data_IF_383341487084
#
_entry.id   IF_383341487084
#
_cell.length_a   1.000
_cell.length_b   1.000
_cell.length_c   1.000
_cell.angle_alpha   90.00
_cell.angle_beta   90.00
_cell.angle_gamma   90.00
#
_symmetry.space_group_name_H-M   'P 1'
#
loop_
_entity.id
_entity.type
_entity.pdbx_description
1 polymer ?
#
# COMPACT_ATOMS: atom_id res chain seq x y z
N UNK A 1 2.88 -18.68 13.64
CA UNK A 1 3.07 -18.49 12.06
C UNK A 1 1.80 -20.06 12.18
N UNK A 2 0.65 -19.50 11.18
CA UNK A 2 0.18 -20.20 11.19
C UNK A 2 0.24 -21.00 9.83
N UNK A 3 0.02 -22.29 9.04
CA UNK A 3 0.50 -22.55 8.04
C UNK A 3 -0.69 -22.31 6.69
N UNK A 4 0.02 -22.23 6.04
CA UNK A 4 -1.43 -21.64 5.07
C UNK A 4 -2.86 -23.04 4.35
N UNK A 5 -2.49 -24.27 4.82
CA UNK A 5 -3.28 -25.40 4.63
C UNK A 5 -3.93 -25.62 5.38
N UNK A 6 -4.06 -24.58 7.21
CA UNK A 6 -5.23 -24.66 7.68
C UNK A 6 -6.79 -23.96 7.85
N UNK A 7 -6.70 -22.74 6.64
CA UNK A 7 -7.26 -22.07 6.09
C UNK A 7 -8.67 -22.21 5.14
N UNK A 8 -8.18 -23.56 4.57
CA UNK A 8 -9.29 -23.84 3.65
C UNK A 8 -9.98 -25.04 4.09
N UNK A 9 -11.58 -25.17 4.23
CA UNK A 9 -12.16 -26.14 4.20
C UNK A 9 -12.09 -27.58 2.81
N UNK A 10 -10.93 -27.28 1.84
CA UNK A 10 -10.77 -28.12 0.96
C UNK A 10 -9.36 -28.31 1.24
N UNK A 11 -8.82 -29.79 0.84
CA UNK A 11 -7.31 -29.59 0.49
C UNK A 11 -6.92 -29.49 -0.51
N UNK A 12 -6.44 -27.68 -0.05
CA UNK A 12 -5.75 -26.75 -1.48
C UNK A 12 -4.01 -27.39 -1.76
N UNK A 13 -4.16 -28.50 -2.30
CA UNK A 13 -3.16 -29.65 -2.48
C UNK A 13 -2.02 -28.75 -3.39
N UNK A 14 -2.44 -27.55 -3.58
CA UNK A 14 -1.44 -27.06 -4.83
C UNK A 14 -1.65 -25.52 -5.05
N UNK A 15 -0.22 -24.83 -4.39
CA UNK A 15 -0.53 -23.20 -4.58
C UNK A 15 -0.74 -22.85 -5.99
N UNK A 16 -0.80 -23.95 -6.93
CA UNK A 16 -1.37 -23.79 -7.96
C UNK A 16 -2.71 -23.73 -8.40
N UNK A 17 -3.43 -23.87 -7.57
CA UNK A 17 -4.64 -24.25 -7.70
C UNK A 17 -5.64 -22.73 -7.88
N UNK A 18 -6.63 -22.21 -8.59
CA UNK A 18 -6.92 -21.28 -9.04
C UNK A 18 -8.06 -21.12 -7.66
N UNK A 19 -7.92 -19.93 -7.31
CA UNK A 19 -8.91 -19.10 -5.98
C UNK A 19 -9.94 -19.10 -7.03
N UNK A 20 -10.82 -19.42 -5.90
CA UNK A 20 -12.63 -19.23 -6.14
C UNK A 20 -13.15 -18.07 -5.11
N UNK A 21 -14.09 -17.74 -5.75
CA UNK A 21 -14.85 -16.72 -4.85
C UNK A 21 -15.50 -16.96 -3.60
N UNK A 22 -15.98 -18.18 -3.19
CA UNK A 22 -16.15 -19.37 -2.68
C UNK A 22 -14.74 -19.22 -1.02
N UNK A 23 -13.65 -19.54 -1.89
CA UNK A 23 -12.54 -19.98 -1.10
C UNK A 23 -12.21 -18.32 -0.28
N UNK A 24 -12.28 -17.53 -1.25
CA UNK A 24 -11.78 -16.30 -0.76
C UNK A 24 -12.93 -15.67 0.43
N UNK A 25 -13.57 -16.09 0.34
CA UNK A 25 -14.85 -15.87 1.51
C UNK A 25 -14.36 -16.26 2.62
N UNK A 26 -13.77 -17.65 2.23
CA UNK A 26 -13.58 -18.56 3.30
C UNK A 26 -12.31 -18.17 4.41
N UNK A 27 -11.41 -17.54 3.50
CA UNK A 27 -10.26 -17.04 4.15
C UNK A 27 -10.51 -15.63 4.82
N UNK A 28 -11.08 -14.75 3.93
CA UNK A 28 -11.41 -13.20 4.46
C UNK A 28 -12.40 -13.53 6.36
N UNK A 29 -13.48 -14.62 6.32
CA UNK A 29 -13.99 -14.90 7.32
C UNK A 29 -13.14 -15.35 8.20
N UNK A 30 -12.14 -16.33 8.10
CA UNK A 30 -11.43 -16.58 9.21
C UNK A 30 -10.44 -15.70 9.58
N UNK A 31 -9.59 -15.30 8.86
CA UNK A 31 -8.90 -13.81 9.21
C UNK A 31 -9.69 -12.91 9.91
N UNK A 32 -10.62 -12.27 9.70
CA UNK A 32 -11.67 -11.86 10.78
C UNK A 32 -11.72 -12.19 12.08
N UNK A 33 -11.98 -13.80 12.06
CA UNK A 33 -12.76 -14.86 13.20
C UNK A 33 -11.23 -15.15 13.97
N UNK A 34 -9.79 -15.60 13.48
CA UNK A 34 -9.18 -15.93 14.16
C UNK A 34 -8.37 -14.74 14.47
N UNK A 35 -7.49 -14.11 13.51
CA UNK A 35 -6.23 -13.33 14.02
C UNK A 35 -6.83 -12.36 14.67
N UNK A 36 -8.76 -11.53 14.35
CA UNK A 36 -8.65 -10.04 14.85
C UNK A 36 -9.91 -10.45 15.94
N UNK A 37 -10.27 -11.55 16.07
CA UNK A 37 -11.10 -11.78 17.15
C UNK A 37 -12.67 -11.14 16.65
N UNK A 38 -13.23 -11.01 15.76
CA UNK A 38 -14.13 -10.37 15.37
C UNK A 38 -15.45 -11.60 15.84
N UNK A 39 -16.31 -10.48 16.40
CA UNK A 39 -17.65 -11.21 16.15
C UNK A 39 -18.53 -11.70 15.12
N UNK A 40 -19.48 -12.72 14.51
CA UNK A 40 -20.08 -12.54 13.81
C UNK A 40 -21.01 -11.54 13.53
N UNK A 41 -20.93 -10.92 12.54
CA UNK A 41 -22.30 -10.41 11.90
C UNK A 41 -23.51 -10.22 11.46
N UNK A 42 -24.55 -10.02 11.63
CA UNK A 42 -26.00 -10.44 11.05
C UNK A 42 -25.82 -10.06 9.53
N UNK A 43 -26.37 -11.76 9.53
CA UNK A 43 -26.40 -11.99 8.29
C UNK A 43 -27.85 -12.21 7.52
N UNK A 44 -29.27 -11.79 8.21
CA UNK A 44 -30.51 -11.77 7.78
C UNK A 44 -30.93 -10.82 6.56
N UNK A 45 -29.32 -9.63 6.17
CA UNK A 45 -30.25 -8.96 5.13
C UNK A 45 -29.50 -9.49 4.22
N UNK A 46 -28.45 -10.73 4.12
CA UNK A 46 -27.72 -11.50 2.68
C UNK A 46 -28.60 -11.94 2.07
N UNK A 47 -29.09 -11.73 1.32
CA UNK A 47 -30.21 -12.42 -0.22
C UNK A 47 -29.40 -12.48 -0.87
N UNK A 48 -28.80 -13.94 -1.69
CA UNK A 48 -27.71 -14.07 -2.42
C UNK A 48 -28.76 -15.56 -3.49
N UNK A 49 -29.11 -15.10 -4.51
CA UNK A 49 -30.11 -16.46 -5.67
C UNK A 49 -29.22 -17.50 -6.13
N UNK A 50 -28.08 -17.81 -5.59
CA UNK A 50 -27.81 -19.03 -5.75
C UNK A 50 -26.91 -19.52 -4.82
N UNK A 51 -27.60 -19.01 -3.40
CA UNK A 51 -26.96 -19.50 -2.20
C UNK A 51 -27.34 -21.04 -1.39
N UNK A 52 -28.59 -21.09 -2.13
CA UNK A 52 -28.57 -22.84 -1.86
C UNK A 52 -27.88 -23.71 -2.89
N UNK A 53 -26.88 -23.01 -3.72
CA UNK A 53 -26.32 -23.78 -4.51
C UNK A 53 -25.06 -24.54 -4.03
N UNK A 54 -24.59 -22.89 -3.46
CA UNK A 54 -23.22 -23.16 -2.42
C UNK A 54 -23.19 -24.41 -1.79
N UNK A 55 -21.90 -25.09 -2.04
CA UNK A 55 -21.64 -26.46 -0.72
C UNK A 55 -21.33 -26.04 0.57
N UNK A 56 -22.50 -26.52 1.53
CA UNK A 56 -22.87 -26.41 2.80
C UNK A 56 -21.52 -25.56 3.48
N UNK A 57 -20.34 -26.50 3.56
CA UNK A 57 -19.11 -26.10 4.28
C UNK A 57 -18.89 -24.33 4.08
N UNK A 58 -19.35 -24.09 2.35
CA UNK A 58 -19.19 -22.25 2.27
C UNK A 58 -19.89 -21.16 2.65
N UNK A 59 -21.39 -22.04 2.78
CA UNK A 59 -22.37 -20.88 3.37
C UNK A 59 -22.39 -19.82 4.36
N UNK A 60 -21.93 -20.07 5.59
CA UNK A 60 -21.67 -19.56 7.03
C UNK A 60 -20.58 -18.19 6.13
N UNK A 61 -19.45 -18.46 5.73
CA UNK A 61 -18.16 -17.80 5.54
C UNK A 61 -18.40 -16.73 4.16
N UNK A 62 -19.33 -17.08 2.93
CA UNK A 62 -19.88 -16.63 2.16
C UNK A 62 -20.97 -15.38 2.64
N UNK A 63 -22.05 -15.76 3.79
CA UNK A 63 -22.48 -15.12 4.31
C UNK A 63 -21.93 -13.80 5.34
N UNK A 64 -21.16 -14.35 5.96
CA UNK A 64 -20.04 -13.11 6.73
C UNK A 64 -19.55 -12.20 6.12
N UNK A 65 -18.99 -12.68 4.63
CA UNK A 65 -18.41 -11.80 3.75
C UNK A 65 -19.10 -11.17 3.32
N UNK A 66 -20.16 -11.31 2.94
CA UNK A 66 -20.98 -10.31 2.62
C UNK A 66 -21.74 -9.56 3.23
N UNK A 67 -22.24 -10.28 4.67
CA UNK A 67 -22.54 -8.92 5.11
C UNK A 67 -21.58 -8.11 6.18
N UNK A 68 -20.44 -8.12 5.86
CA UNK A 68 -19.44 -7.46 5.92
C UNK A 68 -19.10 -6.59 5.42
N UNK A 69 -19.75 -6.59 3.78
CA UNK A 69 -19.10 -5.74 2.67
C UNK A 69 -18.30 -6.16 1.92
N UNK A 70 -17.59 -7.25 2.86
CA UNK A 70 -16.08 -7.85 1.88
C UNK A 70 -16.14 -8.30 0.43
N UNK A 71 -17.17 -8.91 0.27
CA UNK A 71 -17.47 -9.48 -0.82
C UNK A 71 -18.82 -9.50 -1.43
N UNK A 72 -19.03 -8.61 -2.68
CA UNK A 72 -20.74 -8.37 -3.01
C UNK A 72 -20.99 -9.71 -4.31
N UNK A 73 -22.33 -9.51 -4.01
CA UNK A 73 -22.78 -10.54 -5.09
C UNK A 73 -22.81 -9.68 -6.70
N UNK A 74 -23.24 -10.65 -7.77
CA UNK A 74 -23.25 -10.13 -8.77
C UNK A 74 -24.58 -9.09 -9.12
N UNK A 75 -24.67 -8.14 -10.38
CA UNK A 75 -25.61 -7.37 -10.55
C UNK A 75 -27.34 -8.43 -10.26
N UNK A 76 -26.98 -9.75 -11.03
CA UNK A 76 -27.94 -10.69 -11.28
C UNK A 76 -28.68 -11.35 -9.95
N UNK A 77 -28.35 -10.88 -8.91
CA UNK A 77 -28.15 -10.92 -7.80
C UNK A 77 -27.45 -12.81 -6.94
N UNK A 78 -26.57 -13.17 -8.29
CA UNK A 78 -26.23 -13.94 -7.77
C UNK A 78 -24.47 -14.00 -6.93
N UNK A 79 -23.88 -14.79 -6.32
CA UNK A 79 -23.01 -14.97 -5.94
C UNK A 79 -21.46 -15.45 -6.24
N UNK A 80 -21.89 -16.49 -7.19
CA UNK A 80 -20.62 -17.04 -8.07
C UNK A 80 -19.71 -17.65 -7.50
N UNK A 81 -20.28 -18.22 -6.65
CA UNK A 81 -19.11 -18.98 -5.58
C UNK A 81 -17.99 -19.78 -6.18
N UNK A 82 -18.26 -20.65 -7.45
CA UNK A 82 -16.98 -21.19 -8.06
C UNK A 82 -16.25 -20.34 -9.36
N UNK A 83 -16.79 -19.23 -9.45
CA UNK A 83 -15.86 -18.17 -9.95
C UNK A 83 -14.52 -17.93 -9.91
N UNK A 84 -13.96 -17.91 -10.91
CA UNK A 84 -12.46 -18.06 -10.72
C UNK A 84 -12.30 -16.49 -9.65
N UNK A 85 -11.48 -16.14 -9.33
CA UNK A 85 -11.23 -14.87 -8.48
C UNK A 85 -9.86 -14.24 -9.26
N UNK A 86 -10.18 -12.88 -9.86
CA UNK A 86 -9.32 -12.33 -10.42
C UNK A 86 -8.05 -11.63 -9.78
N UNK A 87 -6.75 -11.12 -9.86
CA UNK A 87 -5.64 -10.74 -9.21
C UNK A 87 -6.62 -9.43 -8.60
N UNK A 88 -7.21 -8.48 -9.59
CA UNK A 88 -7.78 -7.28 -9.17
C UNK A 88 -8.67 -7.18 -8.48
N UNK A 89 -9.84 -8.37 -7.90
CA UNK A 89 -10.74 -8.19 -7.02
C UNK A 89 -10.25 -8.96 -5.76
N UNK A 90 -9.03 -9.61 -6.19
CA UNK A 90 -7.92 -10.28 -4.54
C UNK A 90 -7.41 -8.91 -4.05
N UNK A 91 -7.12 -7.99 -4.64
CA UNK A 91 -6.67 -6.94 -4.17
C UNK A 91 -7.68 -5.90 -3.47
N UNK A 92 -8.77 -5.44 -3.81
CA UNK A 92 -9.62 -5.20 -3.71
C UNK A 92 -10.54 -5.56 -2.18
N UNK A 93 -10.26 -7.24 -2.13
CA UNK A 93 -10.81 -7.78 -1.34
C UNK A 93 -9.74 -7.64 0.02
N UNK A 94 -8.22 -7.81 0.28
CA UNK A 94 -7.52 -7.41 0.50
C UNK A 94 -7.64 -5.98 1.04
N UNK A 95 -7.49 -4.75 0.60
CA UNK A 95 -8.23 -3.77 0.90
C UNK A 95 -9.07 -3.58 1.92
N UNK A 96 -10.49 -3.49 1.63
CA UNK A 96 -11.63 -3.92 2.13
C UNK A 96 -11.17 -4.78 3.29
N UNK A 97 -10.46 -5.96 3.74
CA UNK A 97 -10.24 -6.73 4.87
C UNK A 97 -9.55 -5.68 5.96
N UNK A 98 -8.10 -5.18 5.25
CA UNK A 98 -7.52 -3.98 5.79
C UNK A 98 -7.93 -2.89 6.38
N UNK A 99 -9.21 -2.65 5.76
CA UNK A 99 -9.74 -0.99 6.52
C UNK A 99 -10.63 -1.70 7.24
N UNK A 100 -11.26 -2.92 7.37
CA UNK A 100 -12.47 -3.93 8.65
C UNK A 100 -11.30 -4.01 9.52
N UNK A 101 -10.10 -4.56 9.65
CA UNK A 101 -9.15 -4.98 10.86
C UNK A 101 -8.76 -3.37 11.35
N UNK A 102 -8.39 -2.18 10.82
CA UNK A 102 -7.91 -0.93 11.04
C UNK A 102 -9.26 0.10 11.91
N UNK A 103 -10.69 -0.46 11.89
CA UNK A 103 -11.74 0.03 12.73
C UNK A 103 -11.79 -0.69 13.99
N UNK A 104 -11.04 -1.71 14.25
CA UNK A 104 -11.33 -2.50 15.83
C UNK A 104 -9.84 -2.69 16.35
N UNK A 105 -9.18 -1.43 15.67
CA UNK A 105 -7.52 -1.90 16.83
C UNK A 105 -8.40 -0.55 17.82
N UNK A 106 -8.60 -1.16 18.60
CA UNK A 106 -9.14 0.18 19.74
C UNK A 106 -7.79 0.03 20.40
N UNK A 107 -6.82 0.70 20.64
CA UNK A 107 -5.70 0.82 21.82
C UNK A 107 -6.08 0.48 23.05
N UNK A 108 -6.23 -1.08 23.79
CA UNK A 108 -5.96 -1.07 25.18
C UNK A 108 -5.35 0.20 25.44
N UNK A 109 -5.82 0.93 26.58
CA UNK A 109 -4.73 1.79 27.68
C UNK A 109 -3.52 0.84 27.91
N UNK A 110 -2.58 1.13 27.39
CA UNK A 110 -1.24 0.87 27.66
C UNK A 110 -0.62 1.78 28.81
N UNK A 111 -0.87 1.53 30.07
CA UNK A 111 -0.57 2.30 31.00
C UNK A 111 0.98 2.97 30.57
N UNK A 112 1.02 4.01 31.04
CA UNK A 112 2.52 4.67 30.54
C UNK A 112 3.07 3.98 31.30
N UNK A 113 4.39 3.66 31.11
CA UNK A 113 5.77 2.63 30.98
C UNK A 113 6.17 3.46 32.40
N UNK A 114 6.58 2.82 33.72
CA UNK A 114 7.12 3.40 35.05
C UNK A 114 8.73 3.91 34.43
N UNK A 115 9.26 5.05 34.76
CA UNK A 115 9.80 5.61 35.00
C UNK A 115 11.05 4.75 34.66
N UNK A 116 12.42 5.29 33.52
CA UNK A 116 13.46 4.05 33.70
C UNK A 116 14.56 4.30 34.77
N UNK A 117 14.41 3.25 35.42
CA UNK A 117 15.61 2.60 36.00
C UNK A 117 16.98 3.01 35.53
N UNK A 118 18.06 3.67 36.70
CA UNK A 118 19.46 4.50 36.25
C UNK A 118 20.14 3.17 35.47
N UNK A 119 20.60 3.09 33.64
CA UNK A 119 21.54 2.30 33.10
C UNK A 119 22.59 2.26 33.83
N UNK A 120 23.47 1.22 33.98
CA UNK A 120 24.52 0.83 34.25
C UNK A 120 25.99 1.55 33.46
N UNK A 121 27.05 1.69 34.09
CA UNK A 121 28.18 2.17 33.30
C UNK A 121 28.77 1.68 31.89
N UNK A 122 28.64 1.81 31.03
CA UNK A 122 29.62 1.62 29.50
C UNK A 122 30.87 0.55 30.01
N UNK A 123 30.79 -0.68 29.90
CA UNK A 123 31.83 -2.00 30.04
C UNK A 123 32.87 -1.16 28.69
N UNK A 124 34.45 -1.00 28.42
CA UNK A 124 34.87 -0.62 27.49
C UNK A 124 35.08 -1.83 26.26
N UNK A 125 34.40 -1.41 24.89
CA UNK A 125 34.75 -2.26 24.10
C UNK A 125 35.88 -2.47 23.69
N UNK A 126 36.02 -3.62 22.65
CA UNK A 126 37.52 -3.91 22.20
C UNK A 126 37.46 -3.33 20.75
N UNK A 127 39.04 -2.76 20.51
CA UNK A 127 38.74 -1.99 19.40
C UNK A 127 38.49 -2.94 17.89
N UNK A 128 37.72 -2.12 17.43
CA UNK A 128 37.64 -2.73 16.32
C UNK A 128 38.30 -2.47 14.99
N UNK A 129 39.10 -3.99 14.45
CA UNK A 129 39.78 -3.71 12.99
C UNK A 129 39.11 -2.60 12.21
N UNK A 130 39.71 -1.53 11.68
CA UNK A 130 38.65 -1.03 10.39
C UNK A 130 39.08 -1.59 8.72
N UNK A 131 38.01 -2.22 8.98
CA UNK A 131 37.31 -2.11 6.99
C UNK A 131 37.60 -0.95 6.54
N UNK A 132 37.82 -0.93 5.69
CA UNK A 132 37.98 0.45 4.75
C UNK A 132 36.34 0.45 4.44
N UNK A 133 36.14 1.65 4.67
CA UNK A 133 34.80 2.04 4.38
C UNK A 133 33.99 2.13 2.87
N UNK A 134 33.26 1.74 2.64
CA UNK A 134 32.87 2.07 0.77
C UNK A 134 32.19 2.98 1.51
N UNK A 135 32.79 4.20 0.90
CA UNK A 135 31.79 5.61 0.59
C UNK A 135 30.68 5.49 0.40
N UNK A 136 29.68 5.46 1.24
CA UNK A 136 28.24 5.64 1.14
C UNK A 136 27.83 6.46 0.14
N UNK A 137 27.34 6.27 -0.56
CA UNK A 137 26.71 7.20 -1.66
C UNK A 137 26.13 9.05 -1.12
N UNK A 138 26.42 9.74 -1.48
CA UNK A 138 25.73 11.15 -0.71
C UNK A 138 24.47 11.11 -0.28
N UNK A 139 24.57 11.23 1.07
CA UNK A 139 23.22 11.33 1.25
C UNK A 139 22.54 13.28 1.42
N UNK A 140 21.70 12.67 1.14
CA UNK A 140 20.51 14.34 0.20
C UNK A 140 19.76 14.32 -0.61
N UNK A 141 19.07 14.90 -1.26
CA UNK A 141 17.95 14.88 -2.24
C UNK A 141 18.89 14.96 -3.54
N UNK A 142 18.42 14.25 -4.29
CA UNK A 142 18.98 14.86 -6.03
C UNK A 142 17.99 14.91 -6.49
N UNK A 143 18.12 16.35 -6.47
CA UNK A 143 16.80 17.41 -7.31
C UNK A 143 16.75 17.28 -8.82
N UNK A 144 17.69 16.69 -9.63
CA UNK A 144 17.43 16.13 -10.82
C UNK A 144 16.28 15.31 -11.26
N UNK A 145 15.41 16.24 -11.73
CA UNK A 145 14.29 15.21 -12.45
C UNK A 145 14.54 14.19 -13.74
N UNK A 146 14.02 13.06 -13.54
CA UNK A 146 13.96 12.06 -14.31
C UNK A 146 15.26 10.68 -13.81
N UNK A 147 15.41 9.99 -14.95
CA UNK A 147 16.61 9.42 -14.39
C UNK A 147 17.77 9.84 -15.17
N UNK A 148 19.09 9.31 -14.24
CA UNK A 148 20.29 9.76 -13.99
C UNK A 148 21.22 8.46 -13.62
N UNK A 149 21.97 9.33 -14.17
CA UNK A 149 23.37 7.97 -13.48
C UNK A 149 23.92 7.69 -12.06
N UNK A 150 23.37 9.13 -10.78
CA UNK A 150 23.44 9.36 -9.71
C UNK A 150 22.25 8.53 -9.03
N UNK A 151 21.40 8.71 -9.98
CA UNK A 151 20.02 8.10 -9.26
C UNK A 151 20.16 6.73 -9.14
N UNK A 152 20.84 6.03 -10.48
CA UNK A 152 20.80 4.36 -10.59
C UNK A 152 21.68 4.28 -9.70
N UNK A 153 23.31 5.20 -9.60
CA UNK A 153 24.11 4.54 -8.78
C UNK A 153 24.05 4.41 -7.27
N UNK A 154 22.88 5.67 -6.74
CA UNK A 154 22.39 5.11 -5.67
C UNK A 154 21.21 4.08 -4.98
N UNK A 155 20.88 3.78 -6.05
CA UNK A 155 19.55 2.99 -5.60
C UNK A 155 20.05 1.30 -6.18
N UNK A 156 21.12 1.21 -6.84
CA UNK A 156 21.73 0.14 -7.27
C UNK A 156 22.67 0.14 -7.07
N UNK A 157 23.37 0.37 -6.81
CA UNK A 157 25.31 0.99 -6.96
C UNK A 157 25.81 0.24 -8.16
N UNK A 158 25.15 1.13 -9.32
CA UNK A 158 25.45 0.85 -10.26
C UNK A 158 24.72 2.26 -11.47
N UNK A 159 25.69 2.54 -12.43
CA UNK A 159 25.09 3.90 -13.18
C UNK A 159 24.97 3.54 -14.65
N UNK A 160 24.00 1.86 -14.28
CA UNK A 160 23.12 1.61 -15.49
C UNK A 160 22.25 0.18 -15.84
N UNK A 161 21.96 0.18 -13.96
CA UNK A 161 21.26 -1.20 -13.71
C UNK A 161 20.21 -0.30 -13.50
N UNK A 162 18.69 -0.64 -13.64
CA UNK A 162 17.61 0.21 -13.69
C UNK A 162 16.41 -0.83 -12.50
N UNK A 163 16.72 -1.86 -12.50
CA UNK A 163 16.19 -2.78 -11.72
C UNK A 163 16.41 -3.70 -11.17
N UNK A 164 16.02 -4.62 -10.15
CA UNK A 164 16.72 -5.73 -8.92
C UNK A 164 16.22 -6.63 -10.21
N UNK A 165 16.58 -7.67 -10.07
CA UNK A 165 16.52 -8.87 -11.14
C UNK A 165 15.66 -10.15 -10.79
N UNK A 166 15.54 -10.02 -9.15
CA UNK A 166 14.08 -10.64 -8.58
C UNK A 166 13.60 -9.68 -7.67
N UNK A 167 12.57 -10.47 -6.91
CA UNK A 167 12.03 -9.85 -6.04
C UNK A 167 12.38 -10.25 -4.64
N UNK A 168 13.79 -11.07 -4.16
CA UNK A 168 14.52 -11.40 -3.45
C UNK A 168 15.38 -10.20 -3.12
N UNK A 169 15.90 -10.39 -4.31
CA UNK A 169 17.06 -9.72 -4.28
C UNK A 169 16.25 -8.13 -3.86
N UNK A 170 14.85 -7.55 -4.35
CA UNK A 170 14.58 -6.54 -4.06
C UNK A 170 14.23 -6.31 -2.58
N UNK A 171 13.22 -7.08 -1.69
CA UNK A 171 12.93 -6.98 -0.69
C UNK A 171 14.45 -7.11 0.31
N UNK A 172 15.28 -7.42 -0.29
CA UNK A 172 16.96 -7.06 1.04
C UNK A 172 17.32 -5.72 0.89
N UNK A 173 16.37 -4.95 0.06
CA UNK A 173 16.69 -3.20 -0.43
C UNK A 173 15.56 -2.66 0.02
N UNK A 174 14.46 -3.09 0.74
CA UNK A 174 13.10 -2.49 1.19
C UNK A 174 13.33 -2.47 2.99
N UNK A 175 13.06 -1.17 3.41
CA UNK A 175 12.71 -0.57 4.50
C UNK A 175 11.47 -0.15 5.11
N UNK A 176 10.57 -0.65 6.10
CA UNK A 176 9.55 0.15 6.10
C UNK A 176 9.98 1.90 7.08
N UNK A 177 8.86 2.63 6.98
CA UNK A 177 9.26 3.80 6.98
C UNK A 177 7.97 4.06 7.63
N UNK A 178 7.52 5.08 8.79
CA UNK A 178 6.54 5.77 9.16
C UNK A 178 6.25 7.46 9.01
N UNK A 179 5.19 7.79 8.34
CA UNK A 179 5.84 9.40 7.90
C UNK A 179 4.20 9.86 8.33
N UNK A 180 4.28 11.13 8.78
CA UNK A 180 2.83 12.04 9.34
C UNK A 180 2.20 12.39 8.35
N UNK A 181 0.69 12.42 8.45
CA UNK A 181 0.00 12.60 7.55
C UNK A 181 -1.47 13.21 7.59
N UNK A 182 -1.93 14.04 7.28
CA UNK A 182 -3.23 14.87 7.08
C UNK A 182 -4.58 13.65 6.50
N UNK A 183 -5.41 13.43 7.52
CA UNK A 183 -6.83 12.50 7.31
C UNK A 183 -7.83 13.52 7.32
N UNK A 184 -8.59 13.35 6.77
CA UNK A 184 -9.84 14.03 6.31
C UNK A 184 -11.05 12.97 6.37
N UNK A 185 -11.62 13.79 7.56
CA UNK A 185 -13.48 13.37 8.28
C UNK A 185 -14.15 14.04 7.16
N UNK A 186 -14.72 13.00 6.18
CA UNK A 186 -15.49 13.55 5.04
C UNK A 186 -17.24 13.79 5.25
N UNK A 187 -17.66 13.43 6.73
CA UNK A 187 -18.53 13.97 7.56
C UNK A 187 -18.75 15.20 7.91
N UNK A 188 -17.68 15.82 8.41
CA UNK A 188 -17.11 17.10 9.04
C UNK A 188 -16.40 18.09 8.37
N UNK A 189 -15.98 17.40 8.06
CA UNK A 189 -14.93 18.65 6.88
C UNK A 189 -13.35 18.79 7.32
N UNK A 190 -13.40 17.57 9.04
CA UNK A 190 -12.19 18.14 9.84
C UNK A 190 -10.83 17.57 9.14
N UNK A 191 -10.03 17.82 9.22
CA UNK A 191 -8.79 17.35 9.09
C UNK A 191 -8.42 17.28 10.37
N UNK A 192 -7.10 15.84 10.98
CA UNK A 192 -6.53 15.42 11.84
C UNK A 192 -5.39 14.83 11.34
N UNK A 193 -3.79 15.45 12.39
CA UNK A 193 -2.96 14.76 12.59
C UNK A 193 -3.01 13.18 12.40
N UNK A 194 -2.82 12.09 11.68
CA UNK A 194 -2.36 11.24 11.75
C UNK A 194 -0.77 10.58 10.89
N UNK A 195 -0.60 9.25 11.28
CA UNK A 195 0.51 8.83 10.65
C UNK A 195 0.35 7.39 9.79
N UNK A 196 1.38 7.40 8.65
CA UNK A 196 0.69 5.54 8.09
C UNK A 196 2.54 5.21 8.19
N UNK A 197 2.16 3.88 7.83
CA UNK A 197 3.75 2.84 6.98
C UNK A 197 3.86 2.56 5.34
N UNK A 198 5.17 3.24 5.48
CA UNK A 198 5.28 2.89 3.73
C UNK A 198 6.55 1.79 3.75
N UNK A 199 6.32 0.88 2.44
CA UNK A 199 7.82 0.10 2.23
C UNK A 199 8.30 0.64 0.68
N UNK A 200 9.74 1.65 1.45
CA UNK A 200 10.27 1.82 0.24
C UNK A 200 11.53 1.37 0.11
N UNK A 201 12.55 2.06 -1.02
CA UNK A 201 13.43 1.91 -1.38
C UNK A 201 14.59 2.40 -0.45
N UNK A 202 15.22 1.36 0.68
CA UNK A 202 16.13 1.65 1.78
C UNK A 202 17.26 3.07 1.64
N UNK A 203 17.72 2.95 0.22
CA UNK A 203 17.63 4.56 -0.53
C UNK A 203 17.59 5.79 -0.19
N UNK A 204 16.32 5.41 -0.31
CA UNK A 204 15.07 6.80 -0.08
C UNK A 204 14.31 6.99 1.04
N UNK A 205 14.58 6.53 2.38
CA UNK A 205 13.71 6.12 3.41
C UNK A 205 13.84 7.14 4.08
N UNK A 206 14.87 7.70 4.20
CA UNK A 206 15.16 9.56 4.86
C UNK A 206 14.48 10.54 4.10
N UNK A 207 14.69 10.47 2.76
CA UNK A 207 14.00 11.30 2.38
C UNK A 207 12.80 11.72 1.57
N UNK A 208 11.98 9.87 1.74
CA UNK A 208 10.76 9.86 2.19
C UNK A 208 10.19 10.36 2.89
N UNK A 209 10.73 10.10 4.39
CA UNK A 209 10.09 10.99 5.48
C UNK A 209 10.10 12.29 5.77
N UNK A 210 10.92 12.97 5.04
CA UNK A 210 11.20 14.50 4.79
C UNK A 210 10.29 14.98 3.79
N UNK A 211 10.22 14.44 2.53
CA UNK A 211 8.87 14.24 2.12
C UNK A 211 7.48 14.69 2.44
N UNK A 212 7.30 13.71 3.08
CA UNK A 212 5.90 13.77 4.13
C UNK A 212 5.78 14.52 5.08
N UNK A 213 6.94 15.03 5.56
CA UNK A 213 7.25 16.19 7.22
C UNK A 213 7.02 17.26 6.29
N UNK A 214 7.45 17.78 5.16
CA UNK A 214 7.08 18.47 4.33
C UNK A 214 5.95 18.86 4.06
N UNK A 215 5.43 18.01 3.35
CA UNK A 215 3.84 17.93 3.32
C UNK A 215 3.05 18.26 4.18
N UNK A 216 3.23 17.64 5.42
CA UNK A 216 2.30 17.75 6.92
C UNK A 216 2.10 19.21 7.02
N UNK A 217 3.58 19.58 7.40
CA UNK A 217 4.00 20.84 7.63
C UNK A 217 3.59 22.20 6.46
N UNK A 218 3.22 21.79 5.27
CA UNK A 218 2.45 22.78 4.24
C UNK A 218 1.27 23.31 4.58
N UNK A 219 1.16 24.90 4.87
CA UNK A 219 -0.36 24.99 5.41
C UNK A 219 -1.43 24.91 4.35
N UNK A 220 -1.52 24.10 3.21
CA UNK A 220 -2.47 23.13 2.53
C UNK A 220 -2.82 22.02 3.36
N UNK A 221 -2.23 21.56 3.92
CA UNK A 221 -2.06 20.25 4.92
C UNK A 221 -3.24 19.27 3.66
N UNK A 222 -2.53 18.55 3.03
CA UNK A 222 -3.35 18.48 1.86
C UNK A 222 -3.31 16.61 2.14
N UNK A 223 -4.55 16.83 2.85
CA UNK A 223 -5.38 15.14 3.20
C UNK A 223 -4.66 14.16 2.09
N UNK A 224 -3.96 12.74 2.81
CA UNK A 224 -3.45 11.54 2.24
C UNK A 224 -4.53 10.66 3.22
N UNK A 225 -5.45 10.06 2.22
CA UNK A 225 -6.05 8.88 2.34
C UNK A 225 -5.95 7.88 2.31
N UNK A 226 -5.31 7.37 0.96
CA UNK A 226 -4.41 6.21 1.23
C UNK A 226 -2.75 6.55 0.43
N UNK A 227 -1.78 5.85 0.24
CA UNK A 227 -0.57 5.98 0.22
C UNK A 227 0.09 4.58 -0.10
N UNK A 228 0.84 4.34 -1.38
CA UNK A 228 1.62 3.05 -1.40
C UNK A 228 3.03 3.07 -2.12
N UNK A 229 4.06 2.37 -1.62
CA UNK A 229 5.03 2.63 -2.14
C UNK A 229 5.29 1.50 -2.95
N UNK A 230 6.26 0.44 -2.81
CA UNK A 230 6.74 -0.86 -3.15
C UNK A 230 6.00 -1.86 -3.39
N UNK A 231 5.71 -2.90 -4.19
CA UNK A 231 4.48 -3.02 -5.05
C UNK A 231 5.24 -4.39 -6.13
N UNK A 232 5.61 -5.57 -5.68
CA UNK A 232 5.79 -6.31 -7.14
C UNK A 232 4.63 -7.00 -7.32
N UNK A 233 5.37 -6.54 -9.35
CA UNK A 233 4.26 -6.75 -10.21
C UNK A 233 5.15 -8.15 -10.87
N UNK A 234 5.81 -8.53 -10.76
CA UNK A 234 6.25 -10.03 -11.28
C UNK A 234 7.74 -9.27 -12.03
N UNK A 235 8.69 -10.48 -12.06
CA UNK A 235 10.05 -10.02 -12.48
C UNK A 235 10.21 -9.59 -14.41
N UNK A 236 9.03 -9.48 -14.84
CA UNK A 236 8.75 -8.88 -16.69
C UNK A 236 8.56 -7.78 -16.23
N UNK A 237 7.61 -7.05 -14.85
CA UNK A 237 7.59 -5.55 -14.63
C UNK A 237 8.70 -4.60 -14.53
N UNK A 238 8.33 -3.24 -15.26
CA UNK A 238 9.38 -2.56 -15.49
C UNK A 238 8.91 -1.44 -14.64
N UNK A 239 7.91 -1.39 -13.94
CA UNK A 239 7.25 0.21 -13.01
C UNK A 239 8.39 0.13 -11.76
N UNK A 240 9.06 1.40 -11.54
CA UNK A 240 9.37 1.64 -10.08
C UNK A 240 8.86 1.21 -9.18
N UNK A 241 7.46 0.95 -9.03
CA UNK A 241 7.01 -0.11 -7.67
C UNK A 241 7.67 -1.16 -7.14
N UNK A 242 7.87 -1.86 -8.26
CA UNK A 242 8.92 -3.38 -8.34
C UNK A 242 10.32 -2.86 -7.67
N UNK A 243 10.95 -1.44 -7.49
CA UNK A 243 12.33 -1.29 -6.51
C UNK A 243 11.75 -0.05 -5.24
N UNK A 244 10.35 0.09 -4.86
CA UNK A 244 10.11 0.65 -3.88
C UNK A 244 10.46 1.58 -4.19
N UNK A 245 10.85 2.93 -5.56
CA UNK A 245 11.33 4.21 -6.25
C UNK A 245 10.16 5.11 -6.47
N UNK A 246 8.86 4.44 -5.96
CA UNK A 246 7.39 5.11 -6.76
C UNK A 246 7.10 5.35 -5.74
N UNK A 247 5.83 6.17 -5.84
CA UNK A 247 4.58 6.52 -4.56
C UNK A 247 3.54 6.51 -5.08
N UNK A 248 2.60 6.09 -5.19
CA UNK A 248 1.01 6.40 -4.95
C UNK A 248 0.16 7.03 -4.31
N UNK A 249 -0.39 8.20 -4.48
CA UNK A 249 -1.07 8.97 -3.18
C UNK A 249 -2.34 9.65 -3.98
N UNK A 250 -3.43 8.92 -2.70
CA UNK A 250 -4.93 8.75 -3.01
C UNK A 250 -5.54 8.15 -4.31
N UNK A 251 -5.36 7.18 -4.23
CA UNK A 251 -5.23 6.84 -6.08
C UNK A 251 -6.54 6.33 -6.75
N UNK A 252 -7.76 6.31 -5.72
CA UNK A 252 -9.04 6.51 -6.70
C UNK A 252 -9.32 7.58 -7.17
N UNK A 253 -8.54 8.93 -5.66
CA UNK A 253 -9.07 10.40 -6.61
C UNK A 253 -8.22 11.31 -7.43
N UNK A 254 -7.62 9.89 -7.90
CA UNK A 254 -6.32 10.72 -8.72
C UNK A 254 -5.94 9.14 -9.78
N UNK A 255 -6.56 9.69 -10.99
CA UNK A 255 -7.05 7.98 -11.64
C UNK A 255 -5.77 8.04 -12.59
N UNK A 256 -5.61 7.58 -13.12
CA UNK A 256 -4.63 6.88 -14.61
C UNK A 256 -5.79 6.87 -15.76
N UNK A 257 -5.56 7.36 -16.61
CA UNK A 257 -5.64 7.67 -17.91
C UNK A 257 -4.63 7.31 -19.37
N UNK A 258 -5.26 6.29 -20.11
CA UNK A 258 -4.40 6.36 -21.46
C UNK A 258 -4.60 7.41 -22.11
N UNK A 259 -3.80 7.83 -23.53
CA UNK A 259 -3.58 8.39 -24.19
C UNK A 259 -4.92 8.42 -25.23
N UNK A 260 -5.63 7.57 -24.81
CA UNK A 260 -7.27 7.52 -25.24
C UNK A 260 -8.11 8.44 -24.99
N UNK A 261 -7.59 8.74 -23.08
CA UNK A 261 -8.49 8.79 -21.93
C UNK A 261 -9.88 8.10 -21.56
N UNK A 262 -8.82 6.87 -21.64
CA UNK A 262 -9.51 5.77 -20.89
C UNK A 262 -8.79 5.73 -19.49
N UNK A 263 -9.84 5.25 -18.08
CA UNK A 263 -9.58 5.39 -16.90
C UNK A 263 -9.01 3.67 -17.19
N UNK A 264 -7.63 3.87 -16.42
CA UNK A 264 -6.53 2.68 -16.41
C UNK A 264 -7.30 1.93 -14.83
N UNK A 265 -6.62 3.11 -13.93
CA UNK A 265 -7.02 2.78 -12.48
C UNK A 265 -7.63 4.03 -12.21
N UNK A 266 -8.16 3.86 -10.39
CA UNK A 266 -8.65 4.97 -9.63
C UNK A 266 -9.96 5.31 -10.85
N UNK A 267 -10.79 6.34 -10.03
CA UNK A 267 -12.00 6.92 -10.03
C UNK A 267 -12.45 8.30 -10.87
N UNK A 268 -11.09 9.12 -10.53
CA UNK A 268 -11.73 10.38 -11.14
C UNK A 268 -9.92 11.13 -10.92
N UNK A 269 -10.40 12.42 -11.13
CA UNK A 269 -9.79 13.54 -10.96
C UNK A 269 -10.15 14.55 -10.67
N UNK A 270 -10.70 15.45 -9.97
CA UNK A 270 -10.99 16.21 -9.87
C UNK A 270 -10.65 17.81 -8.67
N UNK A 271 -9.34 18.41 -9.22
CA UNK A 271 -8.61 19.36 -7.95
C UNK A 271 -9.44 20.01 -7.68
N UNK A 272 -9.69 21.06 -6.68
CA UNK A 272 -10.52 21.82 -6.16
C UNK A 272 -12.18 21.74 -6.07
N UNK A 273 -12.42 20.82 -6.75
CA UNK A 273 -13.80 19.79 -6.48
C UNK A 273 -13.62 18.43 -5.26
N UNK A 274 -12.70 18.29 -5.48
CA UNK A 274 -12.73 16.35 -4.79
C UNK A 274 -11.25 17.10 -3.66
N UNK A 275 -11.28 17.00 -2.50
CA UNK A 275 -10.51 17.35 -1.54
C UNK A 275 -8.89 16.36 -1.40
N UNK A 276 -9.25 14.83 -1.96
CA UNK A 276 -7.95 13.95 -2.25
C UNK A 276 -7.35 14.03 -3.46
N UNK A 277 -8.00 14.58 -4.57
CA UNK A 277 -7.01 14.96 -5.59
C UNK A 277 -6.02 16.07 -5.48
N UNK A 278 -4.97 15.65 -5.99
CA UNK A 278 -3.77 16.17 -6.20
C UNK A 278 -3.86 17.39 -7.69
N UNK A 279 -3.47 18.97 -6.78
CA UNK A 279 -3.58 19.61 -7.83
C UNK A 279 -2.10 19.50 -8.35
N UNK A 280 -2.47 20.16 -9.86
CA UNK A 280 -0.79 20.16 -10.46
C UNK A 280 0.03 21.54 -9.90
N UNK A 281 -0.17 22.33 -9.06
CA UNK A 281 0.03 23.15 -8.83
C UNK A 281 0.20 23.42 -6.88
N UNK A 282 -0.64 21.94 -6.30
CA UNK A 282 -0.20 21.82 -5.12
C UNK A 282 1.46 21.55 -4.21
N UNK A 283 0.96 21.63 -2.74
CA UNK A 283 2.52 21.28 -2.27
C UNK A 283 2.49 19.79 -2.61
N UNK A 284 1.96 18.91 -2.77
CA UNK A 284 2.35 17.83 -2.87
C UNK A 284 3.51 17.56 -3.97
N UNK A 285 3.29 18.05 -5.22
CA UNK A 285 3.78 17.71 -6.93
C UNK A 285 4.80 18.32 -6.73
N UNK A 286 4.84 20.26 -6.09
CA UNK A 286 5.71 20.97 -5.90
C UNK A 286 7.15 20.18 -4.69
N UNK A 287 6.39 19.69 -3.79
CA UNK A 287 7.53 19.36 -2.72
C UNK A 287 8.15 17.72 -3.39
N UNK A 288 7.10 16.51 -4.04
CA UNK A 288 8.39 15.42 -4.39
C UNK A 288 8.89 15.92 -5.80
N UNK A 289 8.63 17.17 -6.54
CA UNK A 289 9.69 17.65 -7.40
C UNK A 289 11.01 17.98 -6.93
N UNK A 290 10.60 19.30 -5.79
CA UNK A 290 11.75 19.81 -4.62
C UNK A 290 13.33 18.80 -4.69
N UNK A 291 12.49 17.49 -4.68
CA UNK A 291 13.44 16.05 -4.19
C UNK A 291 13.53 15.30 -5.33
N UNK A 292 13.38 15.94 -6.24
CA UNK A 292 13.55 15.45 -7.88
C UNK A 292 12.59 14.19 -8.38
N UNK A 293 11.44 14.00 -7.48
CA UNK A 293 10.58 13.05 -8.29
C UNK A 293 9.59 13.63 -9.31
N UNK A 294 9.46 13.05 -10.51
CA UNK A 294 8.57 13.15 -11.59
C UNK A 294 6.95 12.86 -10.96
N UNK A 295 6.29 13.60 -11.35
CA UNK A 295 5.04 13.70 -11.23
C UNK A 295 4.10 12.96 -12.51
N UNK A 296 2.97 12.03 -12.61
CA UNK A 296 2.92 11.24 -13.62
C UNK A 296 1.41 12.15 -13.97
N UNK A 297 0.99 13.25 -13.35
CA UNK A 297 -0.01 13.98 -14.24
C UNK A 297 0.44 15.02 -15.05
N UNK A 298 1.71 15.14 -15.09
CA UNK A 298 2.60 16.08 -16.35
C UNK A 298 4.00 15.55 -16.95
N UNK A 299 4.35 14.94 -15.58
CA UNK A 299 5.85 14.23 -16.84
C UNK A 299 5.57 13.81 -18.06
N UNK A 300 4.86 12.58 -17.57
CA UNK A 300 4.52 11.98 -19.48
C UNK A 300 3.78 13.03 -20.50
N UNK A 301 3.44 12.60 -21.74
CA UNK A 301 3.18 13.23 -22.80
C UNK A 301 1.76 12.95 -23.09
N UNK A 302 0.98 11.29 -22.77
CA UNK A 302 0.46 11.02 -23.66
C UNK A 302 -0.60 10.14 -22.15
N UNK A 303 -0.11 9.57 -21.83
CA UNK A 303 -0.61 9.09 -20.71
C UNK A 303 -0.48 9.53 -19.31
N UNK A 304 -2.02 9.79 -18.36
CA UNK A 304 -1.52 10.52 -17.44
C UNK A 304 -1.60 9.67 -16.04
N UNK A 305 -0.95 9.46 -14.88
CA UNK A 305 -0.98 8.76 -14.02
C UNK A 305 -1.36 9.83 -12.64
N UNK A 306 -2.38 10.58 -11.75
CA UNK A 306 -2.37 11.64 -11.52
C UNK A 306 -1.96 10.94 -9.85
N UNK A 307 -2.25 9.90 -9.43
CA UNK A 307 -1.60 9.35 -7.86
C UNK A 307 -0.22 9.33 -8.08
N UNK A 308 0.78 8.98 -9.39
CA UNK A 308 2.17 8.07 -9.26
C UNK A 308 3.15 9.10 -9.11
N UNK A 309 4.27 9.26 -8.23
CA UNK A 309 5.04 9.79 -8.14
C UNK A 309 6.11 9.56 -8.79
N UNK A 310 7.34 9.31 -9.43
CA UNK A 310 8.16 8.93 -9.47
C UNK A 310 9.79 8.90 -9.62
N UNK A 311 10.51 9.12 -8.75
CA UNK A 311 11.93 9.08 -8.53
C UNK A 311 12.95 8.83 -9.76
N UNK A 312 13.02 7.90 -10.63
CA UNK A 312 13.65 8.08 -11.80
C UNK A 312 12.83 8.54 -13.33
N UNK A 313 11.52 9.04 -12.96
CA UNK A 313 10.55 9.12 -14.20
C UNK A 313 10.39 8.07 -15.22
N UNK A 314 10.23 7.13 -14.66
CA UNK A 314 9.72 5.84 -15.23
C UNK A 314 8.11 5.82 -15.46
#
# INVERSE_FOLDING_TARGET
>A
MLRGGDFLPVNAATLDAVLTRQDAAVLLHRVLSELYSMADADTAQVVLSDFGALPEAYRPSVAQACARGLVSGYPDGSFGGGDPLSRAAGTSLLLRLADLGSLQICPEEIDPPGAPEPSPEPVPEPAAETVPALSSPASGPLTELGENADKRQRLFNSTVKRRFDSQEETETHMTDITVPVWRLDEATGQKSASSCTLLVHEALADEMVQIFTEIFDDPEQFPIKNVGGYAWRGDAATGEHNCGTAIDINWEENYQINAAGQVMAGTCWAPGENPWSIPEDGSVVRIFAAHGFSWGGNAWPTNKDYMHFSYMGL
#
